data_IF_020234592413
#
_entry.id   IF_020234592413
#
_cell.length_a   1.000
_cell.length_b   1.000
_cell.length_c   1.000
_cell.angle_alpha   90.00
_cell.angle_beta   90.00
_cell.angle_gamma   90.00
#
_symmetry.space_group_name_H-M   'P 1'
#
loop_
_entity.id
_entity.type
_entity.pdbx_description
1 polymer ?
#
# COMPACT_ATOMS: atom_id res chain seq x y z
N UNK A 1 -3.24 7.20 12.12
CA UNK A 1 -4.29 8.78 12.36
C UNK A 1 -4.68 8.97 11.14
N UNK A 2 -5.95 8.63 10.74
CA UNK A 2 -6.70 9.58 9.44
C UNK A 2 -7.58 10.81 10.42
N UNK A 3 -7.64 11.86 10.02
CA UNK A 3 -8.21 13.37 9.89
C UNK A 3 -9.73 12.52 10.49
N UNK A 4 -10.20 11.60 9.74
CA UNK A 4 -11.69 10.95 10.48
C UNK A 4 -11.65 10.26 11.36
N UNK A 5 -10.72 9.64 12.39
CA UNK A 5 -10.84 8.68 13.57
C UNK A 5 -11.17 9.93 14.25
N UNK A 6 -10.41 11.17 14.22
CA UNK A 6 -9.96 12.16 14.82
C UNK A 6 -11.38 13.24 15.20
N UNK A 7 -12.17 13.14 14.06
CA UNK A 7 -13.26 13.61 14.12
C UNK A 7 -14.64 12.92 15.11
N UNK A 8 -15.17 14.37 15.78
CA UNK A 8 -16.31 13.82 16.86
C UNK A 8 -16.75 13.16 16.05
N UNK A 9 -17.61 11.95 16.90
CA UNK A 9 -18.70 11.41 16.27
C UNK A 9 -20.28 11.97 15.43
N UNK A 10 -20.71 13.15 16.54
CA UNK A 10 -21.89 13.77 15.90
C UNK A 10 -21.83 14.20 14.47
N UNK A 11 -20.15 14.81 14.61
CA UNK A 11 -19.82 15.27 12.85
C UNK A 11 -19.79 14.60 12.07
N UNK A 12 -19.17 12.97 12.40
CA UNK A 12 -18.99 12.08 11.28
C UNK A 12 -20.27 11.56 10.57
N UNK A 13 -21.44 11.48 11.66
CA UNK A 13 -22.52 11.11 11.08
C UNK A 13 -23.12 12.58 10.42
N UNK A 14 -22.99 13.72 10.39
CA UNK A 14 -23.36 14.95 9.39
C UNK A 14 -22.81 14.77 8.57
N UNK A 15 -21.22 14.21 8.28
CA UNK A 15 -20.74 14.36 6.78
C UNK A 15 -21.27 13.34 6.02
N UNK A 16 -20.89 11.93 7.06
CA UNK A 16 -21.82 10.82 6.22
C UNK A 16 -23.02 11.13 5.56
N UNK A 17 -24.15 11.75 6.15
CA UNK A 17 -25.24 12.18 5.58
C UNK A 17 -25.22 12.90 4.61
N UNK A 18 -24.57 13.84 4.32
CA UNK A 18 -24.31 14.82 3.41
C UNK A 18 -23.55 14.49 2.46
N UNK A 19 -22.50 13.67 2.61
CA UNK A 19 -21.71 13.20 1.49
C UNK A 19 -22.69 11.91 0.76
N UNK A 20 -23.72 11.31 1.54
CA UNK A 20 -24.46 9.78 0.95
C UNK A 20 -25.63 9.86 0.88
N UNK A 21 -26.29 11.09 1.08
CA UNK A 21 -27.65 11.44 1.41
C UNK A 21 -27.80 12.44 -0.11
N UNK A 22 -26.55 13.46 -0.32
CA UNK A 22 -26.65 14.20 -1.92
C UNK A 22 -27.22 13.20 -3.24
N UNK A 23 -28.04 12.81 -3.47
CA UNK A 23 -28.80 12.94 -4.71
C UNK A 23 -27.68 13.04 -5.91
N UNK A 24 -27.58 11.83 -6.80
CA UNK A 24 -26.19 12.52 -8.16
C UNK A 24 -24.89 12.69 -7.47
N UNK A 25 -24.73 12.49 -5.84
CA UNK A 25 -23.23 13.84 -5.47
C UNK A 25 -22.19 12.54 -6.33
N UNK A 26 -22.50 11.09 -6.35
CA UNK A 26 -21.30 10.54 -7.26
C UNK A 26 -20.96 10.82 -8.39
N UNK A 27 -21.41 11.46 -8.97
CA UNK A 27 -21.26 12.47 -10.70
C UNK A 27 -19.94 13.68 -9.73
N UNK A 28 -20.12 14.27 -9.13
CA UNK A 28 -19.40 14.99 -8.78
C UNK A 28 -18.22 14.75 -8.36
N UNK A 29 -16.70 14.68 -8.94
CA UNK A 29 -15.50 14.29 -8.68
C UNK A 29 -15.40 14.21 -7.46
N UNK A 30 -15.36 15.49 -6.80
CA UNK A 30 -14.97 15.84 -5.00
C UNK A 30 -16.18 14.89 -4.18
N UNK A 31 -17.44 14.96 -4.77
CA UNK A 31 -18.67 14.27 -3.43
C UNK A 31 -17.45 12.78 -3.44
N UNK A 32 -17.43 12.30 -4.82
CA UNK A 32 -17.07 11.00 -5.26
C UNK A 32 -15.77 10.49 -4.32
N UNK A 33 -15.17 11.84 -4.19
CA UNK A 33 -13.44 11.38 -3.35
C UNK A 33 -13.82 11.23 -2.11
N UNK A 34 -14.73 12.17 -1.60
CA UNK A 34 -15.36 12.27 -0.25
C UNK A 34 -15.54 11.03 0.50
N UNK A 35 -16.77 10.84 -0.35
CA UNK A 35 -17.17 8.98 -0.36
C UNK A 35 -16.12 8.22 -0.33
N UNK A 36 -15.56 8.36 -1.31
CA UNK A 36 -14.31 6.86 -1.13
C UNK A 36 -13.33 7.06 -0.22
N UNK A 37 -13.10 8.51 0.34
CA UNK A 37 -12.12 8.37 1.92
C UNK A 37 -12.82 8.08 2.98
N UNK A 38 -14.16 8.59 3.04
CA UNK A 38 -14.94 7.74 4.01
C UNK A 38 -15.06 6.59 4.19
N UNK A 39 -15.37 5.80 3.65
CA UNK A 39 -16.09 4.37 3.22
C UNK A 39 -14.51 3.50 3.52
N UNK A 40 -13.43 4.08 2.89
CA UNK A 40 -11.66 3.51 3.44
C UNK A 40 -11.88 3.71 5.37
N UNK A 41 -12.40 4.89 5.33
CA UNK A 41 -12.06 5.56 7.03
C UNK A 41 -12.81 4.26 7.90
N UNK A 42 -13.74 3.77 7.08
CA UNK A 42 -14.95 3.04 7.92
C UNK A 42 -13.98 1.63 8.19
N UNK A 43 -13.14 1.40 7.34
CA UNK A 43 -12.39 0.06 7.78
C UNK A 43 -11.70 -0.17 8.69
N UNK A 44 -10.93 -0.75 9.32
CA UNK A 44 -10.52 -1.07 10.37
C UNK A 44 -8.68 -1.03 9.65
N UNK A 45 -7.31 -1.33 10.32
CA UNK A 45 -6.25 -1.68 9.98
C UNK A 45 -6.50 -2.89 10.49
N UNK A 46 -5.72 -3.70 9.69
CA UNK A 46 -4.98 -3.37 8.44
C UNK A 46 -5.84 -3.60 7.23
N UNK A 47 -7.20 -4.51 7.45
CA UNK A 47 -7.83 -4.72 6.14
C UNK A 47 -8.33 -3.38 5.09
N UNK A 48 -8.27 -2.23 6.05
CA UNK A 48 -8.06 -0.90 4.79
C UNK A 48 -7.28 -0.94 3.69
N UNK A 49 -5.98 -1.94 3.75
CA UNK A 49 -5.26 -1.93 2.62
C UNK A 49 -4.95 -2.68 1.59
N UNK A 50 -6.84 -3.52 1.91
CA UNK A 50 -6.66 -4.61 0.98
C UNK A 50 -7.94 -3.86 0.53
N UNK A 51 -8.26 -2.90 0.44
CA UNK A 51 -9.59 -2.59 -0.22
C UNK A 51 -9.19 -2.83 -1.92
N UNK A 52 -8.17 -2.06 -2.44
CA UNK A 52 -8.23 -2.27 -4.10
C UNK A 52 -7.39 -3.79 -3.93
N UNK A 53 -7.17 -4.93 -3.60
CA UNK A 53 -7.06 -6.05 -4.01
C UNK A 53 -7.82 -6.50 -5.14
N UNK A 54 -7.02 -7.33 -6.20
CA UNK A 54 -7.74 -7.43 -7.27
C UNK A 54 -8.27 -8.75 -6.95
N UNK A 55 -8.26 -9.52 -6.66
CA UNK A 55 -8.65 -10.56 -6.09
C UNK A 55 -9.54 -11.03 -4.93
N UNK A 56 -9.92 -9.59 -4.10
CA UNK A 56 -11.18 -9.65 -3.52
C UNK A 56 -12.27 -8.83 -4.35
N UNK A 57 -11.74 -7.99 -4.72
CA UNK A 57 -12.66 -7.21 -5.75
C UNK A 57 -13.64 -8.12 -7.14
N UNK A 58 -12.98 -9.37 -7.23
CA UNK A 58 -13.38 -10.03 -8.45
C UNK A 58 -13.87 -11.02 -7.84
N UNK A 59 -13.38 -11.86 -6.99
CA UNK A 59 -14.11 -13.42 -6.20
C UNK A 59 -13.03 -13.83 -6.34
N UNK A 60 -12.45 -14.72 -5.46
CA UNK A 60 -11.25 -16.02 -5.56
C UNK A 60 -11.57 -16.52 -6.51
N UNK A 61 -13.37 -17.27 -6.58
CA UNK A 61 -13.98 -18.26 -7.20
C UNK A 61 -14.48 -17.47 -8.89
N UNK A 62 -14.19 -16.55 -8.79
CA UNK A 62 -13.74 -15.82 -10.17
C UNK A 62 -12.28 -16.55 -11.19
N UNK A 63 -11.37 -16.33 -10.55
CA UNK A 63 -10.14 -16.32 -10.41
C UNK A 63 -9.40 -17.53 -11.15
N UNK A 64 -9.75 -18.28 -9.40
CA UNK A 64 -9.33 -19.60 -9.39
C UNK A 64 -9.89 -20.61 -9.55
N UNK A 65 -9.39 -21.84 -10.00
CA UNK A 65 -10.03 -23.62 -10.30
C UNK A 65 -10.48 -23.86 -8.88
N UNK A 66 -11.62 -24.46 -9.22
CA UNK A 66 -12.55 -25.20 -7.48
C UNK A 66 -11.67 -25.62 -6.83
N UNK A 67 -10.88 -26.46 -7.66
CA UNK A 67 -10.30 -27.79 -6.76
C UNK A 67 -8.76 -26.99 -6.33
N UNK A 68 -8.08 -25.77 -6.69
CA UNK A 68 -7.08 -25.07 -5.98
C UNK A 68 -8.19 -24.67 -4.58
N UNK A 69 -9.23 -23.88 -4.74
CA UNK A 69 -9.82 -23.17 -3.67
C UNK A 69 -10.70 -24.24 -2.85
N UNK A 70 -10.57 -25.47 -2.98
CA UNK A 70 -10.77 -26.58 -2.35
C UNK A 70 -9.74 -27.10 -1.32
N UNK A 71 -8.49 -26.70 -1.66
CA UNK A 71 -7.17 -27.30 -0.91
C UNK A 71 -6.71 -25.81 0.18
N UNK A 72 -6.93 -24.85 -0.54
CA UNK A 72 -6.54 -23.75 0.55
C UNK A 72 -7.69 -22.85 1.05
N UNK A 73 -7.04 -23.04 2.42
CA UNK A 73 -7.36 -21.23 3.18
C UNK A 73 -7.70 -20.27 2.84
N UNK A 74 -8.47 -19.50 2.10
CA UNK A 74 -9.00 -17.99 1.44
C UNK A 74 -9.37 -16.98 2.52
N UNK A 75 -9.15 -17.36 3.59
CA UNK A 75 -9.01 -16.50 4.90
C UNK A 75 -7.58 -16.50 5.51
N UNK A 76 -6.69 -17.15 5.54
CA UNK A 76 -5.58 -17.27 5.38
C UNK A 76 -4.71 -15.99 6.05
N UNK A 77 -4.41 -15.67 4.93
CA UNK A 77 -3.74 -13.97 4.11
C UNK A 77 -4.03 -13.67 4.84
N UNK A 78 -5.65 -12.67 5.22
CA UNK A 78 -6.09 -11.57 5.47
C UNK A 78 -5.60 -12.17 7.58
N UNK A 79 -5.65 -13.37 7.73
CA UNK A 79 -5.32 -13.71 8.92
C UNK A 79 -4.21 -13.04 9.38
N UNK A 80 -3.09 -13.77 8.61
CA UNK A 80 -1.26 -13.25 8.35
C UNK A 80 -1.26 -11.67 8.45
N UNK A 81 -1.82 -11.02 7.84
CA UNK A 81 -1.93 -9.80 8.13
C UNK A 81 -1.98 -9.20 9.18
N UNK A 82 -3.36 -9.60 9.76
CA UNK A 82 -3.52 -8.93 10.99
C UNK A 82 -3.02 -9.28 12.13
N UNK A 83 -2.34 -10.62 12.15
CA UNK A 83 -1.22 -11.14 12.57
C UNK A 83 -0.51 -10.33 12.59
N UNK A 84 0.26 -10.01 11.84
CA UNK A 84 1.83 -9.22 11.43
C UNK A 84 1.51 -7.75 11.93
N UNK A 85 0.75 -6.86 11.93
CA UNK A 85 0.01 -5.72 11.84
C UNK A 85 -0.32 -5.14 13.39
N UNK A 86 -0.97 -6.59 14.23
CA UNK A 86 -1.20 -6.40 15.59
C UNK A 86 -0.25 -6.53 16.39
N UNK A 87 0.92 -7.97 15.99
CA UNK A 87 1.60 -8.03 16.78
C UNK A 87 3.29 -7.31 16.79
N UNK A 88 3.09 -6.19 16.02
CA UNK A 88 3.67 -4.88 16.12
C UNK A 88 3.98 -4.62 17.21
N UNK A 89 5.06 -4.17 17.97
CA UNK A 89 5.61 -3.39 19.25
C UNK A 89 5.57 -1.86 18.95
N UNK A 90 4.41 -1.16 18.71
CA UNK A 90 4.61 -0.07 18.87
C UNK A 90 2.35 0.17 18.69
N UNK A 91 2.74 1.48 19.20
CA UNK A 91 1.42 2.11 19.79
C UNK A 91 1.03 2.75 18.14
N UNK A 92 1.67 3.19 17.70
CA UNK A 92 1.58 3.77 16.17
C UNK A 92 0.85 2.92 15.22
N UNK A 93 -0.40 2.88 14.51
CA UNK A 93 -1.18 2.51 13.70
C UNK A 93 -0.05 2.89 11.93
N UNK A 94 0.98 3.81 11.99
CA UNK A 94 1.63 4.22 10.61
C UNK A 94 2.93 2.85 10.71
N UNK A 95 3.57 2.84 12.20
CA UNK A 95 4.48 1.85 12.88
C UNK A 95 4.11 0.67 12.12
N UNK A 96 3.11 0.25 12.84
CA UNK A 96 2.96 -1.51 13.00
C UNK A 96 2.32 -1.64 11.16
N UNK A 97 1.76 -0.20 10.69
CA UNK A 97 1.70 -0.23 8.95
C UNK A 97 2.90 -0.88 8.46
N UNK A 98 4.26 0.02 8.55
CA UNK A 98 5.99 -0.25 8.23
C UNK A 98 6.30 -1.69 8.49
N UNK A 99 6.11 -2.33 9.90
CA UNK A 99 6.51 -3.52 9.88
C UNK A 99 5.99 -4.28 8.97
N UNK A 100 4.72 -4.05 9.02
CA UNK A 100 3.74 -5.13 7.90
C UNK A 100 4.12 -5.11 6.42
N UNK A 101 4.34 -4.09 6.00
CA UNK A 101 4.81 -3.24 4.49
C UNK A 101 6.33 -4.25 4.51
N UNK A 102 7.61 -4.03 5.86
CA UNK A 102 8.35 -5.20 5.47
C UNK A 102 8.42 -6.43 5.49
N UNK A 103 7.52 -7.12 6.27
CA UNK A 103 7.43 -8.55 6.20
C UNK A 103 6.59 -8.72 4.50
N UNK A 104 5.39 -8.40 4.11
CA UNK A 104 4.79 -8.65 2.85
C UNK A 104 5.27 -8.03 1.24
N UNK A 105 5.39 -6.59 2.07
CA UNK A 105 5.87 -5.84 0.61
C UNK A 105 7.49 -6.41 0.31
N UNK A 106 7.99 -6.19 1.07
CA UNK A 106 9.27 -6.30 1.22
C UNK A 106 10.14 -7.25 1.06
N UNK A 107 10.15 -8.29 1.71
CA UNK A 107 10.85 -9.53 2.34
C UNK A 107 9.97 -10.57 1.46
N UNK A 108 8.62 -10.81 1.41
CA UNK A 108 7.47 -11.91 0.94
C UNK A 108 7.60 -11.65 -0.87
N UNK A 109 7.91 -10.28 -1.33
CA UNK A 109 7.53 -10.04 -2.34
C UNK A 109 9.05 -8.88 -3.26
N UNK A 110 8.90 -8.20 -3.36
CA UNK A 110 9.87 -7.09 -3.81
C UNK A 110 11.38 -7.82 -4.02
N UNK A 111 12.03 -8.72 -2.58
CA UNK A 111 13.37 -9.08 -2.12
C UNK A 111 13.44 -10.64 -3.25
N UNK A 112 12.23 -11.22 -3.18
CA UNK A 112 12.20 -12.40 -4.06
C UNK A 112 12.00 -12.22 -5.93
N UNK A 113 11.49 -11.18 -6.18
CA UNK A 113 11.42 -11.02 -7.60
C UNK A 113 12.57 -10.33 -8.13
N UNK A 114 13.40 -9.01 -7.60
CA UNK A 114 14.59 -8.85 -7.59
C UNK A 114 15.75 -9.81 -7.53
N UNK A 115 15.67 -10.30 -6.81
CA UNK A 115 16.94 -11.66 -6.30
C UNK A 115 16.77 -12.56 -7.40
N UNK A 116 15.86 -13.06 -7.99
CA UNK A 116 15.95 -13.91 -9.17
C UNK A 116 15.76 -13.83 -10.49
N UNK A 117 15.21 -12.45 -10.46
CA UNK A 117 15.59 -11.69 -11.91
C UNK A 117 17.23 -11.87 -12.21
N UNK A 118 17.69 -11.10 -11.58
CA UNK A 118 18.91 -10.60 -11.34
C UNK A 118 20.04 -12.22 -11.49
N UNK A 119 19.63 -13.00 -10.41
CA UNK A 119 20.16 -13.91 -10.79
C UNK A 119 20.06 -14.79 -12.05
N UNK A 120 19.12 -14.99 -12.52
CA UNK A 120 18.72 -15.80 -14.19
C UNK A 120 19.23 -14.26 -14.89
N UNK A 121 19.70 -13.17 -14.67
CA UNK A 121 20.48 -12.50 -15.69
C UNK A 121 22.01 -12.31 -15.16
N UNK A 122 22.21 -13.28 -14.75
CA UNK A 122 23.48 -13.24 -14.13
C UNK A 122 24.39 -12.32 -13.47
N UNK A 123 23.62 -11.00 -12.58
CA UNK A 123 23.65 -10.14 -12.10
C UNK A 123 23.09 -9.70 -10.52
N UNK A 124 24.67 -9.50 -9.78
CA UNK A 124 24.82 -9.26 -8.43
C UNK A 124 24.06 -8.03 -7.97
N UNK A 125 22.62 -8.25 -7.13
CA UNK A 125 22.43 -6.90 -6.36
C UNK A 125 22.92 -6.67 -5.03
N UNK A 126 22.69 -5.49 -4.99
CA UNK A 126 22.70 -4.92 -3.80
C UNK A 126 21.41 -3.95 -3.10
N UNK A 127 21.41 -4.16 -1.90
CA UNK A 127 20.22 -3.22 -0.78
C UNK A 127 20.73 -2.27 0.25
N UNK A 128 21.44 -0.79 -0.26
CA UNK A 128 22.37 -0.12 0.46
C UNK A 128 21.07 0.16 1.47
N UNK A 129 19.43 0.50 0.97
CA UNK A 129 18.82 0.90 2.34
C UNK A 129 18.17 0.06 3.52
N UNK A 130 18.66 -1.62 3.03
CA UNK A 130 18.29 -2.12 4.19
C UNK A 130 20.00 -2.60 5.14
N UNK A 131 20.71 -1.89 4.88
CA UNK A 131 22.20 -2.06 6.36
C UNK A 131 21.12 -1.84 7.45
N UNK A 132 21.55 -2.93 8.09
CA UNK A 132 20.73 -3.37 9.74
C UNK A 132 20.99 -1.60 10.10
N UNK A 133 22.19 -1.13 10.11
CA UNK A 133 22.34 0.06 10.90
C UNK A 133 21.10 0.80 10.55
N UNK A 134 20.95 1.49 8.98
CA UNK A 134 20.30 2.28 8.59
C UNK A 134 19.13 1.74 9.06
N UNK A 135 18.19 0.56 8.62
CA UNK A 135 17.10 0.05 9.37
C UNK A 135 16.73 0.41 10.61
N UNK A 136 17.75 -0.05 11.78
CA UNK A 136 17.10 0.07 12.97
C UNK A 136 17.47 1.71 13.17
N UNK A 137 18.36 2.61 12.70
CA UNK A 137 17.97 4.34 12.34
C UNK A 137 16.50 4.42 12.44
N UNK A 138 15.73 3.96 11.17
CA UNK A 138 14.58 4.07 10.72
C UNK A 138 13.63 3.69 11.76
N UNK A 139 13.83 2.60 11.96
CA UNK A 139 12.31 2.26 13.24
C UNK A 139 12.70 2.93 14.50
N UNK A 140 13.55 3.57 14.92
CA UNK A 140 13.37 4.60 16.09
C UNK A 140 13.21 6.24 15.44
N UNK A 141 12.86 6.33 14.31
CA UNK A 141 12.32 7.50 13.41
C UNK A 141 10.77 8.01 14.56
N UNK A 142 11.04 8.81 14.76
CA UNK A 142 9.68 9.93 15.00
C UNK A 142 8.51 9.51 13.77
N UNK A 143 7.30 9.17 14.55
CA UNK A 143 6.26 9.18 13.39
C UNK A 143 6.17 10.43 12.15
N UNK A 144 6.49 11.67 13.04
CA UNK A 144 5.88 13.02 11.38
C UNK A 144 7.16 12.96 11.09
N UNK A 145 8.85 12.28 10.94
CA UNK A 145 9.50 12.52 10.19
C UNK A 145 9.20 11.58 9.20
N UNK A 146 8.54 10.25 9.45
CA UNK A 146 7.93 9.21 8.23
C UNK A 146 7.08 9.60 7.26
N UNK A 147 5.95 10.29 8.34
CA UNK A 147 4.89 10.96 7.45
C UNK A 147 4.32 12.34 8.00
N UNK A 148 4.98 13.37 6.97
CA UNK A 148 5.02 14.70 7.88
C UNK A 148 3.77 15.70 7.01
N UNK A 149 2.76 15.34 8.05
CA UNK A 149 1.38 16.39 7.56
C UNK A 149 0.96 15.97 5.96
N UNK A 150 1.06 14.23 6.13
CA UNK A 150 0.71 13.85 4.80
C UNK A 150 1.49 13.77 3.31
N UNK A 151 3.03 14.55 3.80
CA UNK A 151 4.09 14.61 2.77
C UNK A 151 4.74 13.14 2.97
N UNK A 152 4.88 12.26 2.06
CA UNK A 152 5.69 10.75 2.23
C UNK A 152 6.88 10.99 1.84
N UNK A 153 7.64 10.06 2.23
CA UNK A 153 9.25 10.20 2.29
C UNK A 153 10.05 11.91 2.82
N UNK A 154 9.35 12.30 3.59
CA UNK A 154 9.58 14.02 4.00
C UNK A 154 11.07 14.20 4.53
N UNK A 155 11.15 13.28 5.12
CA UNK A 155 12.73 13.05 6.04
C UNK A 155 13.93 12.93 4.62
N UNK A 156 13.89 11.82 4.13
CA UNK A 156 14.62 11.48 3.15
C UNK A 156 15.02 12.59 1.98
N UNK A 157 13.49 12.84 1.89
CA UNK A 157 13.77 14.49 1.00
C UNK A 157 14.22 15.61 1.59
N UNK A 158 14.63 15.73 2.92
CA UNK A 158 15.23 16.92 4.00
C UNK A 158 16.83 16.76 3.59
N UNK A 159 16.99 15.19 4.14
CA UNK A 159 18.47 14.55 4.43
C UNK A 159 19.21 14.58 3.17
N UNK A 160 18.28 14.69 1.49
CA UNK A 160 19.26 14.62 0.63
C UNK A 160 18.78 16.26 -0.28
N UNK A 161 18.38 17.22 0.61
CA UNK A 161 18.20 18.16 -0.33
C UNK A 161 19.22 19.02 -1.01
N UNK A 162 20.95 18.96 0.05
CA UNK A 162 21.82 19.02 -0.35
C UNK A 162 22.84 18.79 -1.68
N UNK A 163 22.29 17.51 -1.71
CA UNK A 163 22.85 16.57 -2.56
C UNK A 163 22.40 15.79 -3.44
N UNK A 164 20.87 16.04 -3.64
CA UNK A 164 19.98 15.84 -4.99
C UNK A 164 20.04 17.43 -6.03
N UNK A 165 20.12 17.24 -7.18
CA UNK A 165 19.33 18.23 -8.09
C UNK A 165 17.58 18.55 -7.32
N UNK A 166 17.72 19.97 -7.36
CA UNK A 166 16.35 20.33 -7.24
C UNK A 166 14.87 19.39 -7.98
N UNK A 167 15.00 19.30 -9.16
CA UNK A 167 14.41 18.63 -10.42
C UNK A 167 14.32 17.28 -10.16
N UNK A 168 15.32 16.69 -9.38
CA UNK A 168 14.99 15.29 -8.82
C UNK A 168 14.49 14.89 -7.76
N UNK A 169 14.68 15.39 -6.70
CA UNK A 169 14.16 15.62 -5.22
C UNK A 169 12.44 15.75 -5.12
N UNK A 170 12.25 17.16 -5.97
CA UNK A 170 11.12 17.50 -6.16
C UNK A 170 10.07 16.91 -6.72
N UNK A 171 10.59 15.91 -7.54
CA UNK A 171 9.80 15.04 -8.27
C UNK A 171 9.04 14.33 -7.88
N UNK A 172 7.28 14.29 -8.00
CA UNK A 172 6.43 13.47 -7.96
C UNK A 172 6.78 12.26 -8.30
N UNK A 173 5.96 11.24 -7.37
CA UNK A 173 6.46 9.77 -7.13
C UNK A 173 5.95 9.18 -8.31
N UNK A 174 6.57 8.42 -9.47
CA UNK A 174 6.18 7.57 -10.10
C UNK A 174 6.34 6.00 -10.09
N UNK A 175 5.92 4.99 -10.31
CA UNK A 175 5.42 4.18 -9.98
C UNK A 175 7.07 2.99 -11.13
N UNK A 176 7.31 1.99 -10.89
CA UNK A 176 7.44 0.90 -11.77
C UNK A 176 7.24 -0.15 -12.75
N UNK A 177 5.62 0.63 -12.64
CA UNK A 177 4.62 -0.49 -13.46
C UNK A 177 5.30 -0.52 -14.96
N UNK A 178 5.26 -1.41 -15.30
CA UNK A 178 5.20 -2.01 -16.86
C UNK A 178 3.72 -2.27 -16.94
N UNK A 179 3.70 -1.06 -18.60
CA UNK A 179 2.03 -1.65 -18.92
C UNK A 179 1.66 -3.13 -19.64
N UNK A 180 1.92 -3.85 -18.41
CA UNK A 180 1.67 -5.59 -18.86
C UNK A 180 0.00 -6.12 -19.62
N UNK A 181 -0.93 -4.92 -18.67
CA UNK A 181 -2.28 -5.24 -19.22
C UNK A 181 -2.43 -4.74 -20.63
N UNK A 182 -1.72 -3.96 -21.36
CA UNK A 182 -1.20 -3.18 -22.46
C UNK A 182 -0.69 -4.28 -23.66
N UNK A 183 0.17 -4.49 -23.00
CA UNK A 183 1.31 -5.67 -24.02
C UNK A 183 0.30 -6.86 -23.87
N UNK A 184 -0.36 -7.85 -22.39
CA UNK A 184 -1.07 -8.85 -22.85
C UNK A 184 -2.08 -8.90 -23.37
N UNK A 185 -2.84 -7.36 -24.70
CA UNK A 185 -4.02 -7.18 -25.37
C UNK A 185 -3.23 -7.10 -26.38
N UNK A 186 -2.52 -6.30 -27.08
CA UNK A 186 -1.67 -6.11 -27.79
C UNK A 186 -0.64 -6.68 -28.50
N UNK A 187 0.32 -8.08 -27.60
CA UNK A 187 1.41 -8.29 -27.94
C UNK A 187 0.91 -9.90 -28.40
N UNK A 188 1.24 -10.61 -29.54
CA UNK A 188 0.38 -11.87 -29.49
C UNK A 188 1.30 -12.61 -29.02
N UNK A 189 2.59 -12.88 -28.93
CA UNK A 189 3.33 -14.25 -28.42
C UNK A 189 3.29 -13.64 -26.54
N UNK A 190 2.60 -12.91 -25.85
CA UNK A 190 2.39 -12.46 -24.63
C UNK A 190 0.54 -13.54 -23.95
N UNK A 191 -0.25 -13.41 -25.61
CA UNK A 191 -1.35 -13.83 -25.32
C UNK A 191 -1.57 -15.30 -25.26
N UNK A 192 -0.20 -16.06 -25.74
CA UNK A 192 -0.24 -17.54 -26.12
C UNK A 192 0.34 -17.94 -25.48
N UNK A 193 0.78 -17.21 -24.03
CA UNK A 193 1.44 -17.73 -22.66
C UNK A 193 0.58 -17.86 -21.54
#
# INVERSE_FOLDING_TARGET
YTPWEATPGPLRGLIDLVVNGMPGGGALWPIRKARSYIEAAKIPMPDRTQRYNLLHRLGAERVLHPDFLASVDCEHPVELLREVYWGADSASDLNRYLAMDMKFTLADNDLPKVNIACALGGVQVGYPLLDDRLVAFASRLPEDFKLRKGRLRWFFKEALADFLPHEIIHKSKHGFGLPFGLWMNEHAPLREL
#
